data_IF_039503892408
#
_entry.id   IF_039503892408
#
_cell.length_a   1.000
_cell.length_b   1.000
_cell.length_c   1.000
_cell.angle_alpha   90.00
_cell.angle_beta   90.00
_cell.angle_gamma   90.00
#
_symmetry.space_group_name_H-M   'P 1'
#
loop_
_entity.id
_entity.type
_entity.pdbx_description
1 polymer ?
#
# COMPACT_ATOMS: atom_id res chain seq x y z
N UNK A 1 4.41 3.89 19.20
CA UNK A 1 5.14 3.65 20.68
C UNK A 1 4.92 2.59 21.59
N UNK A 2 5.66 2.33 22.13
CA UNK A 2 5.95 0.67 23.08
C UNK A 2 6.72 0.58 23.65
N UNK A 3 7.19 -0.59 24.50
CA UNK A 3 7.76 -0.41 26.05
C UNK A 3 8.92 -1.61 25.64
N UNK A 4 10.13 -1.36 25.88
CA UNK A 4 11.13 -2.54 25.84
C UNK A 4 11.20 -3.41 26.71
N UNK A 5 12.29 -4.59 26.78
CA UNK A 5 12.19 -5.41 27.67
C UNK A 5 13.02 -5.14 29.09
N UNK A 6 14.17 -3.62 29.33
CA UNK A 6 13.99 -3.01 30.59
C UNK A 6 12.74 -1.82 30.80
N UNK A 7 11.41 -1.67 30.63
CA UNK A 7 10.23 -1.40 31.01
C UNK A 7 10.96 0.33 30.12
N UNK A 8 11.25 0.56 29.17
CA UNK A 8 11.87 1.56 28.65
C UNK A 8 10.65 2.12 27.82
N UNK A 9 10.29 3.50 27.52
CA UNK A 9 9.25 3.83 26.46
C UNK A 9 10.19 3.96 24.93
N UNK A 10 9.72 3.54 24.07
CA UNK A 10 10.36 3.29 22.69
C UNK A 10 9.08 3.84 21.91
N UNK A 11 9.74 4.54 20.70
CA UNK A 11 9.02 4.90 19.56
C UNK A 11 9.73 3.97 18.23
N UNK A 12 9.00 3.35 17.01
CA UNK A 12 8.93 2.85 16.47
C UNK A 12 9.58 3.84 14.76
N UNK A 13 9.94 5.54 15.23
CA UNK A 13 10.14 6.22 14.49
C UNK A 13 9.29 6.44 13.34
N UNK A 14 9.35 6.87 11.98
CA UNK A 14 8.55 7.29 10.85
C UNK A 14 7.82 5.69 10.62
N UNK A 15 6.45 6.22 10.55
CA UNK A 15 5.23 5.23 10.18
C UNK A 15 4.77 4.51 11.05
N UNK A 16 5.26 4.83 12.17
CA UNK A 16 5.14 4.10 13.92
C UNK A 16 3.75 3.29 13.70
N UNK A 17 2.94 4.56 13.43
CA UNK A 17 1.37 4.56 13.47
C UNK A 17 0.78 3.38 12.24
N UNK A 18 1.46 3.20 11.08
CA UNK A 18 1.10 2.78 10.43
C UNK A 18 1.13 0.74 10.53
N UNK A 19 2.44 0.98 11.03
CA UNK A 19 3.40 -0.65 11.95
C UNK A 19 2.38 -0.89 12.69
N UNK A 20 2.15 0.22 13.62
CA UNK A 20 1.45 -0.43 14.90
C UNK A 20 -0.01 -1.14 14.65
N UNK A 21 -0.91 -0.06 13.69
CA UNK A 21 -2.45 -0.49 12.95
C UNK A 21 -2.06 -2.34 12.63
N UNK A 22 -0.80 -2.12 11.39
CA UNK A 22 -1.17 -3.58 11.04
C UNK A 22 -0.45 -4.45 11.93
N UNK A 23 0.36 -4.13 12.49
CA UNK A 23 1.04 -5.58 13.34
C UNK A 23 -0.15 -5.12 14.65
N UNK A 24 -0.93 -4.75 15.10
CA UNK A 24 -2.38 -5.66 16.02
C UNK A 24 -3.28 -5.89 15.20
N UNK A 25 -3.92 -5.28 14.02
CA UNK A 25 -4.29 -6.27 12.81
C UNK A 25 -4.01 -7.31 13.06
N UNK A 26 -2.85 -7.78 12.70
CA UNK A 26 -2.54 -9.48 12.81
C UNK A 26 -2.49 -9.94 13.78
N UNK A 27 -2.41 -9.34 14.84
CA UNK A 27 -2.06 -9.64 15.69
C UNK A 27 -3.40 -10.11 16.43
N UNK A 28 -4.71 -9.37 16.06
CA UNK A 28 -6.10 -10.11 16.45
C UNK A 28 -6.69 -10.59 15.83
N UNK A 29 -6.01 -10.96 14.48
CA UNK A 29 -6.78 -12.00 13.25
C UNK A 29 -7.98 -10.89 12.57
N UNK A 30 -7.75 -9.52 12.80
CA UNK A 30 -8.53 -8.56 11.88
C UNK A 30 -8.37 -9.35 10.40
N UNK A 31 -10.35 -8.96 9.57
CA UNK A 31 -10.43 -9.15 8.39
C UNK A 31 -9.59 -8.20 7.39
N UNK A 32 -9.27 -7.01 8.01
CA UNK A 32 -8.31 -5.89 7.11
C UNK A 32 -8.05 -4.58 8.05
N UNK A 33 -7.10 -4.31 7.87
CA UNK A 33 -6.62 -2.69 8.34
C UNK A 33 -6.85 -1.81 7.59
N UNK A 34 -7.81 -0.76 7.89
CA UNK A 34 -7.75 0.30 7.27
C UNK A 34 -7.14 1.56 7.64
N UNK A 35 -6.02 2.45 6.61
CA UNK A 35 -5.04 3.40 7.00
C UNK A 35 -6.22 4.52 6.12
N UNK A 36 -6.03 5.00 7.31
CA UNK A 36 -6.97 6.79 6.87
C UNK A 36 -6.05 7.96 6.49
N UNK A 37 -6.12 8.32 5.49
CA UNK A 37 -4.91 9.66 5.41
C UNK A 37 -5.62 10.33 4.32
N UNK A 38 -4.77 11.96 3.73
CA UNK A 38 -5.67 13.08 3.53
C UNK A 38 -5.71 13.02 1.72
N UNK A 39 -4.68 11.78 1.38
CA UNK A 39 -5.62 11.44 0.03
C UNK A 39 -6.56 10.35 -0.44
N UNK A 40 -7.23 10.39 -1.42
CA UNK A 40 -8.12 9.07 -1.54
C UNK A 40 -7.89 7.62 -1.90
N UNK A 41 -6.91 7.59 -1.90
CA UNK A 41 -6.20 6.11 -2.18
C UNK A 41 -4.64 6.27 -2.83
N UNK A 42 -4.36 4.94 -2.95
CA UNK A 42 -2.92 4.65 -3.87
C UNK A 42 -3.38 5.46 -5.35
N UNK A 43 -2.35 6.57 -5.96
CA UNK A 43 -2.44 6.96 -7.37
C UNK A 43 -1.53 5.88 -8.35
N UNK A 44 -2.25 6.01 -9.43
CA UNK A 44 -1.19 5.56 -10.72
C UNK A 44 0.39 6.91 -10.66
N UNK A 45 0.14 7.38 -10.57
CA UNK A 45 1.17 8.55 -10.50
C UNK A 45 1.10 9.72 -9.54
N UNK A 46 1.99 10.47 -9.66
CA UNK A 46 2.07 11.86 -8.67
C UNK A 46 0.76 12.78 -9.49
N UNK A 47 0.00 13.18 -8.94
CA UNK A 47 -1.20 14.14 -9.95
C UNK A 47 -0.96 15.39 -9.95
N UNK A 48 0.46 15.81 -9.52
CA UNK A 48 0.94 17.14 -9.50
C UNK A 48 1.75 17.27 -11.02
N UNK A 49 2.34 16.17 -11.41
CA UNK A 49 3.05 16.03 -12.68
C UNK A 49 2.60 15.08 -13.77
N UNK A 50 1.51 14.24 -13.28
CA UNK A 50 0.56 13.39 -14.33
C UNK A 50 -1.09 14.08 -13.95
N UNK A 51 -1.42 14.71 -15.15
CA UNK A 51 -3.07 14.91 -14.39
C UNK A 51 -3.96 14.01 -14.73
N UNK A 52 -3.55 13.57 -15.51
CA UNK A 52 -4.26 11.56 -15.60
C UNK A 52 -4.05 10.77 -14.72
N UNK A 53 -3.16 10.81 -13.74
CA UNK A 53 -3.61 10.41 -12.42
C UNK A 53 -4.54 10.07 -11.72
N UNK A 54 -4.92 8.53 -11.59
CA UNK A 54 -6.26 8.24 -10.91
C UNK A 54 -6.07 7.21 -9.57
N UNK A 55 -6.75 7.13 -8.42
CA UNK A 55 -6.75 6.18 -7.79
C UNK A 55 -7.35 4.61 -8.12
N UNK A 56 -6.09 3.96 -7.82
CA UNK A 56 -6.43 2.12 -8.01
C UNK A 56 -7.77 1.78 -6.89
N UNK A 57 -8.35 0.79 -7.28
CA UNK A 57 -9.57 0.16 -7.13
C UNK A 57 -8.81 -0.83 -6.71
N UNK A 58 -7.64 -1.39 -7.04
CA UNK A 58 -7.01 -3.05 -5.92
C UNK A 58 -5.35 -2.69 -6.30
N UNK A 59 -4.27 -3.40 -5.57
CA UNK A 59 -3.08 -2.94 -5.87
C UNK A 59 -2.57 -4.19 -4.86
N UNK A 60 -1.40 -5.01 -5.30
CA UNK A 60 -0.70 -6.23 -4.69
C UNK A 60 0.03 -5.90 -3.42
N UNK A 61 0.22 -6.06 -2.38
CA UNK A 61 1.12 -5.88 -1.89
C UNK A 61 2.52 -5.57 -2.33
N UNK A 62 3.10 -6.59 -3.22
CA UNK A 62 4.51 -6.65 -3.69
C UNK A 62 4.84 -5.34 -4.28
N UNK A 63 3.35 -4.60 -5.65
CA UNK A 63 3.29 -3.60 -6.05
C UNK A 63 3.56 -2.09 -4.99
N UNK A 64 2.52 -2.39 -3.89
CA UNK A 64 2.82 -1.31 -3.10
C UNK A 64 4.27 -1.34 -2.23
N UNK A 65 4.76 -2.57 -2.11
CA UNK A 65 5.97 -2.40 -1.41
C UNK A 65 7.08 -1.96 -2.23
N UNK A 66 7.17 -2.02 -3.35
CA UNK A 66 8.09 -1.52 -4.50
C UNK A 66 7.64 0.23 -4.52
N UNK A 67 6.77 0.83 -5.13
CA UNK A 67 6.22 2.13 -4.61
C UNK A 67 6.49 3.12 -3.02
N UNK A 68 6.42 1.82 -2.20
CA UNK A 68 6.78 2.49 -1.10
C UNK A 68 7.91 2.61 -0.62
N UNK A 69 8.77 1.51 -1.20
CA UNK A 69 10.36 1.90 -0.85
C UNK A 69 11.03 2.63 -2.27
N UNK A 70 10.44 2.93 -3.31
CA UNK A 70 10.83 4.09 -3.96
C UNK A 70 10.16 5.55 -3.67
N UNK A 71 9.47 5.76 -2.63
CA UNK A 71 9.46 6.92 -1.91
C UNK A 71 8.06 7.76 -2.43
N UNK A 72 7.07 6.39 -2.74
CA UNK A 72 5.81 6.65 -2.64
C UNK A 72 5.11 7.22 -0.94
N UNK A 73 4.45 8.10 -1.00
CA UNK A 73 4.45 8.52 0.43
C UNK A 73 2.96 7.94 1.31
N UNK A 74 2.77 6.89 0.61
CA UNK A 74 0.87 6.50 1.03
C UNK A 74 1.30 5.70 2.14
N UNK A 75 2.25 4.73 2.45
CA UNK A 75 2.26 3.86 3.13
C UNK A 75 3.52 3.56 3.64
N UNK A 76 4.12 3.32 4.74
CA UNK A 76 5.61 2.87 5.09
C UNK A 76 5.86 1.32 4.91
N UNK A 77 6.86 1.15 4.19
CA UNK A 77 7.64 -0.06 3.61
C UNK A 77 7.10 -0.91 4.75
N UNK A 78 7.33 -0.50 5.71
CA UNK A 78 7.16 -2.05 7.06
C UNK A 78 5.64 -2.26 7.88
N UNK A 79 4.69 -1.39 6.78
CA UNK A 79 4.11 -1.28 7.54
C UNK A 79 3.13 -2.70 6.06
N UNK A 80 3.59 -2.60 4.99
CA UNK A 80 3.53 -3.54 3.96
C UNK A 80 3.83 -4.73 3.89
N UNK A 81 5.66 -4.73 4.58
CA UNK A 81 5.79 -5.97 4.96
C UNK A 81 5.35 -7.21 5.71
N UNK A 82 5.03 -6.31 6.81
CA UNK A 82 3.91 -6.87 8.29
C UNK A 82 2.46 -7.75 7.36
N UNK A 83 2.23 -6.48 7.10
CA UNK A 83 0.26 -7.27 6.07
C UNK A 83 1.14 -8.21 5.47
N UNK A 84 1.70 -8.15 4.19
CA UNK A 84 2.31 -9.58 3.32
C UNK A 84 2.59 -10.86 4.08
N UNK A 85 3.35 -10.44 5.21
CA UNK A 85 4.11 -11.70 6.13
C UNK A 85 2.67 -12.40 6.78
N UNK A 86 1.85 -11.73 7.22
CA UNK A 86 1.07 -12.30 7.85
C UNK A 86 -0.80 -11.92 6.85
N UNK A 87 -0.61 -12.21 5.63
CA UNK A 87 -1.64 -12.07 4.98
C UNK A 87 -2.67 -11.37 5.42
N UNK A 88 -2.36 -10.43 5.87
CA UNK A 88 -3.66 -9.33 6.05
C UNK A 88 -4.08 -7.98 5.16
N UNK A 89 -5.31 -8.28 5.13
CA UNK A 89 -5.73 -7.15 3.77
C UNK A 89 -5.32 -5.51 4.09
N UNK A 90 -5.00 -4.64 3.78
CA UNK A 90 -5.30 -3.25 3.76
C UNK A 90 -6.04 -2.73 2.85
N UNK A 91 -6.21 -1.49 3.84
CA UNK A 91 -7.20 -0.45 2.63
C UNK A 91 -6.42 0.96 2.54
N UNK A 92 -6.53 1.73 1.81
CA UNK A 92 -5.95 3.00 2.05
C UNK A 92 -6.89 3.90 1.25
N UNK A 93 -7.66 5.01 1.97
CA UNK A 93 -8.79 5.47 1.88
C UNK A 93 -8.61 7.05 2.59
N UNK A 94 -9.36 8.16 1.73
CA UNK A 94 -9.13 9.39 2.43
C UNK A 94 -10.13 9.31 4.07
N UNK A 95 -9.65 10.48 4.92
CA UNK A 95 -10.51 10.65 5.76
C UNK A 95 -11.50 11.66 5.61
N UNK A 96 -11.53 12.47 4.66
CA UNK A 96 -12.63 13.11 4.21
C UNK A 96 -13.67 12.50 3.19
N UNK A 97 -13.06 11.44 2.99
CA UNK A 97 -13.95 10.80 1.94
C UNK A 97 -14.76 9.79 2.03
N UNK A 98 -15.87 9.15 1.85
CA UNK A 98 -16.76 7.95 1.78
C UNK A 98 -16.48 7.37 0.73
N UNK A 99 -15.46 7.64 -0.22
CA UNK A 99 -14.77 6.86 -1.26
C UNK A 99 -14.47 5.66 -0.54
N UNK A 100 -14.52 4.29 -1.55
CA UNK A 100 -13.78 3.14 -0.95
C UNK A 100 -12.24 3.21 -0.80
N UNK A 101 -11.65 4.20 -1.61
CA UNK A 101 -9.85 4.20 -1.90
C UNK A 101 -9.46 2.91 -2.31
N UNK A 102 -7.67 2.35 -1.82
CA UNK A 102 -7.68 1.55 -2.60
C UNK A 102 -7.45 0.50 -1.85
N UNK A 103 -7.55 -0.69 -2.25
CA UNK A 103 -7.61 -2.16 -1.34
C UNK A 103 -6.19 -2.51 -1.93
N UNK A 104 -5.53 -3.37 -0.61
CA UNK A 104 -4.38 -3.94 -1.07
C UNK A 104 -4.55 -5.42 -0.39
N UNK A 105 -4.52 -6.45 -1.18
CA UNK A 105 -4.81 -7.95 -0.99
C UNK A 105 -3.09 -8.74 -1.84
N UNK A 106 -3.00 -9.89 -1.76
CA UNK A 106 -2.35 -10.44 -1.73
C UNK A 106 -3.22 -11.39 -3.86
N UNK A 107 -4.07 -10.81 -3.56
CA UNK A 107 -5.01 -11.66 -4.56
C UNK A 107 -5.59 -10.12 -5.65
N UNK A 108 -4.87 -9.92 -6.16
CA UNK A 108 -4.97 -8.99 -6.95
C UNK A 108 -5.09 -9.89 -8.45
N UNK A 109 -5.48 -10.91 -8.30
CA UNK A 109 -6.17 -11.76 -9.52
C UNK A 109 -7.83 -12.03 -9.76
N UNK A 110 -8.31 -11.13 -9.14
CA UNK A 110 -9.86 -10.56 -9.86
C UNK A 110 -9.79 -9.54 -10.71
N UNK A 111 -9.14 -9.66 -11.42
CA UNK A 111 -9.25 -9.44 -13.02
C UNK A 111 -9.96 -10.74 -13.72
N UNK A 112 -11.18 -10.64 -14.56
CA UNK A 112 -12.06 -11.63 -14.98
C UNK A 112 -11.33 -12.83 -15.96
N UNK A 113 -11.63 -13.78 -15.90
CA UNK A 113 -10.98 -15.16 -16.20
C UNK A 113 -11.22 -14.98 -17.43
N UNK A 114 -11.70 -13.91 -17.92
CA UNK A 114 -11.49 -13.85 -19.89
C UNK A 114 -10.66 -12.66 -20.29
N UNK A 115 -9.53 -12.44 -19.23
CA UNK A 115 -8.16 -12.02 -19.32
C UNK A 115 -6.64 -12.48 -18.89
N UNK A 116 -6.97 -13.59 -18.13
CA UNK A 116 -6.46 -14.50 -18.51
C UNK A 116 -5.60 -15.12 -19.25
N UNK A 117 -6.19 -15.43 -20.60
CA UNK A 117 -5.44 -15.70 -21.75
C UNK A 117 -4.70 -14.63 -22.37
N UNK A 118 -4.56 -13.45 -21.95
CA UNK A 118 -4.04 -12.28 -22.58
C UNK A 118 -2.74 -11.91 -21.44
N UNK A 119 -2.71 -11.98 -20.25
CA UNK A 119 -2.05 -12.21 -19.62
C UNK A 119 -0.14 -12.94 -18.87
N UNK A 120 -0.23 -14.00 -19.91
CA UNK A 120 1.13 -14.25 -19.62
C UNK A 120 2.54 -13.38 -19.88
N UNK A 121 2.35 -12.14 -20.74
CA UNK A 121 3.58 -10.71 -20.61
C UNK A 121 2.69 -9.55 -20.14
N UNK A 122 2.32 -9.13 -19.11
CA UNK A 122 2.50 -8.14 -18.63
C UNK A 122 3.43 -7.96 -17.27
N UNK A 123 4.44 -8.27 -17.50
CA UNK A 123 5.51 -7.97 -16.53
C UNK A 123 5.54 -6.72 -16.35
N UNK A 124 5.41 -5.69 -15.35
CA UNK A 124 5.72 -4.27 -15.32
C UNK A 124 6.89 -3.91 -16.22
N UNK A 125 6.68 -3.30 -16.97
CA UNK A 125 7.11 -2.66 -18.62
C UNK A 125 8.08 -1.92 -18.55
N UNK A 126 8.14 -1.27 -16.88
CA UNK A 126 8.84 -0.46 -17.02
C UNK A 126 9.35 0.06 -15.51
N UNK A 127 10.13 0.14 -14.42
CA UNK A 127 10.08 1.59 -13.45
C UNK A 127 10.70 2.73 -13.99
N UNK A 128 10.37 3.41 -13.76
CA UNK A 128 11.67 4.88 -14.44
C UNK A 128 11.44 5.51 -12.89
N UNK A 129 12.38 5.79 -12.27
CA UNK A 129 13.13 6.18 -11.48
C UNK A 129 14.29 7.37 -11.33
N UNK A 130 13.16 8.96 -11.71
CA UNK A 130 14.24 9.65 -11.83
C UNK A 130 13.89 10.51 -10.17
N UNK A 131 15.36 11.28 -9.82
CA UNK A 131 15.13 11.70 -8.88
C UNK A 131 14.17 12.27 -7.89
N UNK A 132 12.70 12.01 -7.13
CA UNK A 132 11.77 12.88 -7.36
C UNK A 132 10.59 12.05 -7.39
N UNK A 133 10.43 10.82 -8.43
CA UNK A 133 9.76 10.64 -9.32
C UNK A 133 9.16 9.15 -9.43
N UNK A 134 8.95 8.25 -9.30
CA UNK A 134 7.88 7.15 -9.29
C UNK A 134 6.93 6.92 -9.95
N UNK A 135 6.77 6.36 -11.56
CA UNK A 135 5.76 6.18 -12.22
C UNK A 135 5.69 5.11 -12.53
N UNK A 136 4.66 4.21 -12.31
CA UNK A 136 3.94 2.54 -12.55
C UNK A 136 3.29 2.35 -14.08
N UNK A 137 3.41 1.92 -14.77
CA UNK A 137 3.18 1.51 -15.74
C UNK A 137 2.60 0.32 -15.65
N UNK A 138 1.22 0.06 -15.96
CA UNK A 138 0.37 -1.42 -16.15
C UNK A 138 -0.04 -1.50 -17.82
#
# INVERSE_FOLDING_TARGET
>A
QGVNKHGEIVTLGRGGSDTTAVALGAAVGAERVDIFTDVEGVMTADPRYVPSAHVLEHISHVEVGEMANEGAKVLHPRAVEISQTHNIPLRVRSTFSAKEGTAIDSNSANVSIADRQLQVERLVTGVVSVPGYTMVSI
#
